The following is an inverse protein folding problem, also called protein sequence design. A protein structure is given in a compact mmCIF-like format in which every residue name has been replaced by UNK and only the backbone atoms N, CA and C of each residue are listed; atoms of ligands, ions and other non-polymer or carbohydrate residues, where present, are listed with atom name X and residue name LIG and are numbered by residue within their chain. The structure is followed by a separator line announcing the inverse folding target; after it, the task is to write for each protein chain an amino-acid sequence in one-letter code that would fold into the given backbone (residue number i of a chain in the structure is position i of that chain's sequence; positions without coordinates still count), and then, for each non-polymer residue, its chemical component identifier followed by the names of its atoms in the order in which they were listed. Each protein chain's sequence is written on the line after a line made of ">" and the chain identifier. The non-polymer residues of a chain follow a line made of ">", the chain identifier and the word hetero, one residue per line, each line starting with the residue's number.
data_IF_180505911821
#
_entry.id   IF_180505911821
#
_cell.length_a   1.000
_cell.length_b   1.000
_cell.length_c   1.000
_cell.angle_alpha   90.00
_cell.angle_beta   90.00
_cell.angle_gamma   90.00
#
_symmetry.space_group_name_H-M   'P 1'
#
loop_
_entity.id
_entity.type
_entity.pdbx_description
1 polymer ?
#
# COMPACT_ATOMS: atom_id res chain seq x y z
N UNK A 1 -11.60 -2.73 20.72
CA UNK A 1 -12.58 -2.53 19.90
C UNK A 1 -11.89 -1.86 18.15
N UNK A 2 -12.36 -2.69 17.30
CA UNK A 2 -11.50 -1.58 15.88
C UNK A 2 -11.86 -0.73 15.74
N UNK A 3 -11.44 0.67 14.95
CA UNK A 3 -12.18 1.59 14.73
C UNK A 3 -12.82 1.66 13.59
N UNK A 4 -13.84 2.68 13.84
CA UNK A 4 -15.02 2.45 12.94
C UNK A 4 -14.99 3.83 11.81
N UNK A 5 -14.41 4.67 12.12
CA UNK A 5 -14.50 6.26 12.01
C UNK A 5 -13.16 6.80 12.02
N UNK A 6 -12.96 7.97 11.73
CA UNK A 6 -12.02 8.36 11.56
C UNK A 6 -11.76 9.22 12.83
N UNK A 7 -12.93 9.47 13.46
CA UNK A 7 -12.45 10.15 15.32
C UNK A 7 -12.04 9.18 16.57
N UNK A 8 -12.73 7.53 15.79
CA UNK A 8 -12.18 5.97 16.71
C UNK A 8 -10.85 5.99 16.32
N UNK A 9 -10.06 6.11 15.14
CA UNK A 9 -8.24 6.34 14.79
C UNK A 9 -8.33 6.77 15.59
N UNK A 10 -8.05 8.16 15.47
CA UNK A 10 -7.92 9.02 15.72
C UNK A 10 -7.60 8.91 17.47
N UNK A 11 -8.47 8.08 18.28
CA UNK A 11 -8.82 7.86 19.60
C UNK A 11 -7.59 6.71 19.79
N UNK A 12 -7.88 5.54 18.67
CA UNK A 12 -7.09 5.00 18.68
C UNK A 12 -5.18 5.32 19.15
N UNK A 13 -5.21 6.20 17.68
CA UNK A 13 -3.49 6.86 18.26
C UNK A 13 -3.43 7.18 19.24
N UNK A 14 -4.42 7.87 19.53
CA UNK A 14 -3.86 8.64 21.10
C UNK A 14 -3.59 7.57 22.42
N UNK A 15 -4.33 6.43 22.11
CA UNK A 15 -4.16 5.43 23.51
C UNK A 15 -3.32 4.74 23.27
N UNK A 16 -2.29 4.08 22.13
CA UNK A 16 -0.99 4.13 21.99
C UNK A 16 0.23 5.18 22.01
N UNK A 17 -0.21 6.51 21.99
CA UNK A 17 0.71 7.66 22.39
C UNK A 17 0.71 7.71 24.10
N UNK A 18 -0.55 7.90 24.91
CA UNK A 18 -0.86 8.48 25.99
C UNK A 18 -1.04 7.27 27.36
N UNK A 19 -1.34 6.25 26.40
CA UNK A 19 -1.47 4.92 27.76
C UNK A 19 -0.47 4.28 28.20
N UNK A 20 0.93 4.61 27.64
CA UNK A 20 2.25 3.92 28.01
C UNK A 20 1.58 2.12 27.94
N UNK A 21 1.84 1.63 26.36
CA UNK A 21 1.20 0.57 26.07
C UNK A 21 2.54 -0.45 26.05
N UNK A 22 3.91 0.03 26.01
CA UNK A 22 4.66 -0.55 26.58
C UNK A 22 5.25 -1.15 28.12
N UNK A 23 4.78 -0.26 28.44
CA UNK A 23 4.83 -0.30 30.05
C UNK A 23 5.73 0.12 31.15
N UNK A 24 6.80 0.86 30.04
CA UNK A 24 8.42 1.77 30.35
C UNK A 24 7.90 2.50 31.43
N UNK A 25 7.12 3.58 31.30
CA UNK A 25 6.12 4.88 32.43
C UNK A 25 7.00 5.91 31.79
N UNK A 26 7.17 5.92 30.81
CA UNK A 26 7.33 6.93 29.83
C UNK A 26 7.00 7.54 28.37
N UNK A 27 6.41 8.23 28.16
CA UNK A 27 5.66 8.89 27.06
C UNK A 27 6.78 9.02 25.53
N UNK A 28 7.04 8.04 25.39
CA UNK A 28 8.14 7.31 24.34
C UNK A 28 7.83 6.93 23.01
N UNK A 29 5.85 6.41 23.37
CA UNK A 29 5.62 5.46 22.12
C UNK A 29 5.00 6.88 21.38
N UNK A 30 4.43 5.97 20.20
CA UNK A 30 3.51 6.94 18.86
C UNK A 30 2.32 6.23 18.58
N UNK A 31 1.30 6.65 18.12
CA UNK A 31 0.06 5.70 17.66
C UNK A 31 0.42 5.44 16.40
N UNK A 32 0.96 6.48 15.55
CA UNK A 32 1.32 5.46 13.92
C UNK A 32 2.62 5.92 13.89
N UNK A 33 3.43 5.51 12.95
CA UNK A 33 5.13 5.23 12.39
C UNK A 33 4.53 5.88 11.19
N UNK A 34 5.22 6.47 11.19
CA UNK A 34 5.15 7.24 9.40
C UNK A 34 6.51 7.10 8.60
N UNK A 35 6.63 7.10 7.18
CA UNK A 35 8.23 7.06 6.71
C UNK A 35 8.13 7.82 5.76
N UNK A 36 9.12 8.04 5.09
CA UNK A 36 9.60 9.39 4.04
C UNK A 36 8.60 8.46 2.80
N UNK A 37 8.15 7.16 2.91
CA UNK A 37 7.21 6.49 1.94
C UNK A 37 5.69 7.17 2.44
N UNK A 38 5.16 8.49 2.17
CA UNK A 38 4.20 8.53 2.93
C UNK A 38 3.11 8.72 2.07
N UNK A 39 2.75 8.34 0.68
CA UNK A 39 2.20 8.21 0.07
C UNK A 39 1.15 7.03 0.21
N UNK A 40 1.82 5.75 1.03
CA UNK A 40 0.89 4.78 1.55
C UNK A 40 -0.36 5.15 2.71
N UNK A 41 0.09 5.55 3.85
CA UNK A 41 -0.51 6.20 4.35
C UNK A 41 -1.50 7.56 3.73
N UNK A 42 -1.33 8.35 3.44
CA UNK A 42 -1.70 9.87 3.03
C UNK A 42 -2.82 9.23 2.42
N UNK A 43 -2.74 8.54 1.40
CA UNK A 43 -3.32 8.24 0.31
C UNK A 43 -4.82 7.59 1.44
N UNK A 44 -4.14 6.23 2.17
CA UNK A 44 -5.63 6.27 2.51
C UNK A 44 -6.23 6.48 3.31
N UNK A 45 -5.95 7.06 3.94
CA UNK A 45 -6.64 8.59 5.00
C UNK A 45 -7.26 9.52 4.11
N UNK A 46 -7.17 9.85 2.92
CA UNK A 46 -7.73 10.98 2.06
C UNK A 46 -8.86 9.86 1.32
N UNK A 47 -8.50 8.94 0.80
CA UNK A 47 -9.90 7.71 0.51
C UNK A 47 -11.07 7.94 1.68
N UNK A 48 -10.46 7.23 2.78
CA UNK A 48 -11.69 7.22 3.92
C UNK A 48 -12.38 8.51 4.28
N UNK A 49 -11.42 9.64 3.93
CA UNK A 49 -12.45 11.04 4.30
C UNK A 49 -13.01 10.90 3.17
N UNK A 50 -13.27 10.20 1.60
CA UNK A 50 -14.33 11.02 0.65
C UNK A 50 -13.14 11.13 -0.57
N UNK A 51 -11.63 11.53 -0.13
CA UNK A 51 -11.14 11.69 -1.43
C UNK A 51 -11.31 11.30 -2.98
N UNK A 52 -11.11 11.09 -4.11
CA UNK A 52 -10.81 10.11 -5.16
C UNK A 52 -9.72 9.49 -5.64
N UNK A 53 -9.60 8.03 -5.30
CA UNK A 53 -8.22 7.72 -5.89
C UNK A 53 -7.36 8.28 -7.31
N UNK A 54 -6.49 8.90 -6.83
CA UNK A 54 -5.50 9.73 -7.87
C UNK A 54 -6.04 10.45 -8.49
N UNK A 55 -7.10 10.30 -9.14
CA UNK A 55 -8.37 11.50 -10.12
C UNK A 55 -9.47 11.68 -9.92
N UNK A 56 -9.99 12.46 -9.69
CA UNK A 56 -11.76 11.85 -9.99
C UNK A 56 -12.55 12.87 -10.73
N UNK A 57 -13.88 13.03 -10.23
CA UNK A 57 -14.06 14.00 -11.14
C UNK A 57 -15.08 15.20 -10.83
N UNK A 58 -14.24 16.20 -10.75
CA UNK A 58 -14.88 17.53 -10.61
C UNK A 58 -15.42 18.26 -11.70
N UNK A 59 -16.43 19.04 -11.65
CA UNK A 59 -17.70 19.99 -12.58
C UNK A 59 -17.19 18.56 -13.85
N UNK A 60 -17.41 17.59 -14.01
CA UNK A 60 -17.79 16.66 -14.82
C UNK A 60 -15.93 16.39 -15.67
N UNK A 61 -15.22 16.58 -15.11
CA UNK A 61 -13.87 17.00 -15.63
C UNK A 61 -12.94 15.88 -14.49
N UNK A 62 -11.93 15.10 -15.41
CA UNK A 62 -10.95 14.66 -14.16
C UNK A 62 -10.10 15.54 -13.43
N UNK A 63 -10.00 15.59 -13.00
CA UNK A 63 -9.08 16.46 -11.91
C UNK A 63 -8.18 15.84 -10.70
N UNK A 64 -6.71 15.69 -10.80
CA UNK A 64 -6.04 14.64 -9.21
C UNK A 64 -6.95 15.16 -8.18
N UNK A 65 -6.08 14.48 -7.66
CA UNK A 65 -7.05 14.29 -5.80
C UNK A 65 -6.83 15.24 -4.83
N UNK A 66 -5.61 15.81 -4.98
CA UNK A 66 -4.95 16.87 -4.16
C UNK A 66 -6.07 18.13 -4.63
N UNK A 67 -6.74 18.36 -5.68
CA UNK A 67 -7.52 19.44 -5.86
C UNK A 67 -9.15 19.46 -5.48
N UNK A 68 -9.29 18.18 -4.57
CA UNK A 68 -10.10 17.69 -3.98
C UNK A 68 -10.14 18.66 -2.25
N UNK A 69 -11.44 18.97 -1.37
CA UNK A 69 -11.11 19.45 -0.04
C UNK A 69 -10.95 18.45 0.75
N UNK A 70 -11.76 17.18 0.20
CA UNK A 70 -11.33 15.85 1.73
C UNK A 70 -10.01 15.41 1.43
N UNK A 71 -8.93 15.63 0.44
CA UNK A 71 -7.74 15.09 0.41
C UNK A 71 -6.84 16.45 1.37
N UNK A 72 -7.31 17.56 1.34
CA UNK A 72 -6.81 18.47 1.97
C UNK A 72 -7.12 18.46 3.89
N UNK A 73 -8.66 18.07 3.79
CA UNK A 73 -9.12 17.33 5.45
C UNK A 73 -7.80 16.06 5.60
N UNK A 74 -7.76 15.29 4.87
CA UNK A 74 -6.71 14.09 5.22
C UNK A 74 -5.16 14.44 5.74
N UNK A 75 -4.86 15.86 4.71
CA UNK A 75 -3.26 16.66 5.00
C UNK A 75 -3.71 17.40 6.26
N UNK A 76 -4.42 17.79 6.94
CA UNK A 76 -4.69 19.00 7.97
C UNK A 76 -5.18 17.66 9.34
N UNK A 77 -6.06 16.58 9.13
CA UNK A 77 -5.58 15.29 10.12
C UNK A 77 -4.28 14.91 10.31
N UNK A 78 -3.50 14.46 9.02
CA UNK A 78 -1.86 14.18 9.21
C UNK A 78 -1.78 15.13 10.31
N UNK A 79 -1.72 16.49 10.02
CA UNK A 79 -0.90 17.91 10.62
C UNK A 79 -0.93 17.90 11.98
N UNK A 80 -2.11 17.52 11.90
CA UNK A 80 -2.77 17.59 14.22
C UNK A 80 -2.15 16.41 14.51
N UNK A 81 -2.33 15.31 13.84
CA UNK A 81 -1.30 14.04 14.76
C UNK A 81 -0.31 14.17 14.50
N UNK A 82 0.66 15.01 13.80
CA UNK A 82 1.77 15.33 13.72
C UNK A 82 2.63 16.26 14.96
N UNK A 83 1.74 17.49 15.07
CA UNK A 83 1.38 18.65 16.16
C UNK A 83 1.58 17.69 17.19
N UNK A 84 0.02 16.67 17.26
CA UNK A 84 0.22 16.34 18.59
C UNK A 84 1.20 15.30 18.89
N UNK A 85 2.38 14.75 18.25
CA UNK A 85 3.13 13.83 18.35
C UNK A 85 2.62 12.42 18.64
N UNK A 86 1.55 12.30 17.52
CA UNK A 86 0.85 11.12 17.39
C UNK A 86 1.13 10.43 16.29
N UNK A 87 2.32 11.28 15.71
CA UNK A 87 3.40 10.50 14.38
C UNK A 87 4.54 10.73 14.75
N UNK A 88 5.55 9.76 14.20
CA UNK A 88 6.88 10.22 15.17
C UNK A 88 7.54 11.46 14.02
N UNK A 89 8.05 12.01 14.78
CA UNK A 89 8.62 13.56 14.54
C UNK A 89 9.44 13.38 13.39
N UNK A 90 10.34 11.98 13.38
CA UNK A 90 11.18 12.11 12.45
C UNK A 90 10.78 11.52 10.85
N UNK A 91 9.51 11.56 10.95
CA UNK A 91 8.84 11.14 9.64
C UNK A 91 9.27 11.28 8.14
N UNK A 92 9.85 12.45 8.23
CA UNK A 92 10.16 13.18 6.64
C UNK A 92 11.74 12.37 6.29
N UNK A 93 12.20 11.39 7.14
CA UNK A 93 13.50 11.53 6.71
C UNK A 93 13.89 9.88 6.96
N UNK A 94 12.87 9.49 7.83
CA UNK A 94 12.57 8.36 8.77
C UNK A 94 12.16 7.01 7.12
N UNK A 95 13.97 6.31 7.14
CA UNK A 95 13.40 5.27 5.97
C UNK A 95 12.53 3.99 6.42
N UNK A 96 11.78 3.39 4.66
CA UNK A 96 10.84 3.16 5.31
C UNK A 96 11.45 1.32 5.32
N UNK A 97 13.24 1.01 5.15
CA UNK A 97 13.54 -0.11 5.61
C UNK A 97 13.44 -0.10 7.18
N UNK A 98 13.46 0.93 7.74
CA UNK A 98 13.59 0.56 9.21
C UNK A 98 12.15 0.80 10.03
N UNK A 99 10.76 0.81 8.96
CA UNK A 99 9.66 0.46 9.66
C UNK A 99 9.35 0.03 10.44
N UNK A 100 9.87 -1.49 10.20
CA UNK A 100 9.03 -2.55 11.56
C UNK A 100 10.11 -2.84 12.74
N UNK A 101 11.08 -2.01 12.59
CA UNK A 101 11.92 -1.92 13.83
C UNK A 101 11.16 -0.96 15.23
N UNK A 102 10.77 -0.12 14.53
CA UNK A 102 9.94 0.60 15.86
C UNK A 102 8.30 0.12 16.33
N UNK A 103 7.55 -0.57 15.22
CA UNK A 103 6.54 -1.44 15.65
C UNK A 103 6.84 -2.75 16.46
N UNK A 104 7.69 -3.71 16.14
CA UNK A 104 8.61 -4.96 17.07
C UNK A 104 9.00 -4.11 18.28
N UNK A 105 9.44 -2.87 18.38
CA UNK A 105 10.00 -2.68 19.70
C UNK A 105 8.90 -2.14 20.57
N UNK A 106 7.48 -2.03 20.24
CA UNK A 106 7.01 -1.30 20.85
C UNK A 106 6.84 0.16 20.70
N UNK A 107 7.33 1.16 20.00
CA UNK A 107 7.81 2.32 20.39
C UNK A 107 6.05 3.01 19.41
N UNK A 108 5.82 1.79 18.24
CA UNK A 108 4.76 2.38 17.31
C UNK A 108 3.38 1.60 17.37
N UNK A 109 2.26 1.93 17.70
CA UNK A 109 1.03 1.35 17.75
C UNK A 109 0.18 0.64 15.97
N UNK A 110 0.44 1.45 15.27
CA UNK A 110 0.25 1.39 13.91
C UNK A 110 0.55 1.49 12.62
N UNK A 111 0.83 0.99 11.92
CA UNK A 111 1.11 1.29 10.44
C UNK A 111 0.71 0.85 9.63
N UNK A 112 0.18 1.56 8.15
CA UNK A 112 -0.34 1.63 6.86
C UNK A 112 -0.03 1.08 6.13
N UNK A 113 -0.63 0.01 5.89
CA UNK A 113 0.51 -0.67 4.92
C UNK A 113 0.00 -1.76 3.97
N UNK A 114 0.86 -2.27 3.32
CA UNK A 114 -0.33 -3.62 2.67
C UNK A 114 -0.37 -4.79 3.47
N UNK A 115 -1.01 -5.97 3.68
CA UNK A 115 -1.44 -6.66 4.50
C UNK A 115 -0.46 -7.85 5.10
N UNK A 116 0.62 -7.97 3.89
CA UNK A 116 1.50 -8.92 3.77
C UNK A 116 2.29 -8.73 5.20
N UNK A 117 2.38 -7.41 5.32
CA UNK A 117 3.35 -6.81 6.24
C UNK A 117 3.02 -7.14 7.74
N UNK A 118 1.27 -7.31 7.79
CA UNK A 118 0.46 -7.75 9.34
C UNK A 118 1.04 -8.80 10.04
N UNK A 119 1.17 -9.96 8.74
CA UNK A 119 1.62 -11.30 9.03
C UNK A 119 2.64 -11.64 9.48
N UNK A 120 4.32 -11.07 8.49
CA UNK A 120 5.29 -11.10 8.92
C UNK A 120 5.74 -10.15 10.25
N UNK A 121 5.03 -9.00 10.88
CA UNK A 121 5.05 -8.57 12.01
C UNK A 121 4.78 -9.35 12.84
N UNK A 122 3.45 -10.07 12.83
CA UNK A 122 2.67 -11.04 13.66
C UNK A 122 3.34 -11.73 14.37
N UNK A 123 4.37 -12.67 13.10
CA UNK A 123 4.91 -13.60 13.61
C UNK A 123 6.22 -13.00 13.99
N UNK A 124 6.99 -11.62 13.87
CA UNK A 124 8.36 -11.66 14.80
C UNK A 124 8.25 -11.12 15.93
N UNK A 125 7.06 -10.50 15.93
CA UNK A 125 7.02 -10.05 17.20
C UNK A 125 6.05 -11.19 18.46
N UNK A 126 5.43 -11.77 17.71
CA UNK A 126 4.87 -13.44 18.86
C UNK A 126 6.48 -14.34 19.00
N UNK A 127 7.51 -14.16 18.46
CA UNK A 127 9.33 -14.66 18.57
C UNK A 127 9.27 -13.81 19.68
N UNK A 128 9.07 -12.76 19.90
CA UNK A 128 9.55 -11.65 20.92
C UNK A 128 8.88 -11.71 22.43
N UNK A 129 7.63 -11.87 22.08
CA UNK A 129 6.63 -11.81 22.84
C UNK A 129 5.49 -12.48 22.30
N UNK A 130 5.49 -13.99 22.75
CA UNK A 130 4.29 -14.97 22.79
C UNK A 130 3.03 -14.26 22.89
N UNK A 131 2.86 -13.08 23.67
CA UNK A 131 1.16 -12.51 24.12
C UNK A 131 0.86 -11.42 23.71
N UNK A 132 1.97 -10.87 22.39
CA UNK A 132 1.41 -10.26 21.45
C UNK A 132 0.39 -9.80 20.44
N UNK A 133 -0.41 -9.40 20.55
CA UNK A 133 -1.22 -9.45 19.39
C UNK A 133 -1.42 -8.37 18.39
N UNK A 134 -1.20 -9.11 17.52
CA UNK A 134 -1.79 -7.85 16.26
C UNK A 134 -2.69 -8.31 15.45
N UNK A 135 -3.59 -6.93 15.18
CA UNK A 135 -4.89 -7.04 14.54
C UNK A 135 -4.67 -6.09 13.45
N UNK A 136 -5.66 -6.76 12.36
CA UNK A 136 -5.81 -5.90 11.01
C UNK A 136 -7.11 -4.93 10.91
N UNK A 137 -7.47 -3.59 10.39
CA UNK A 137 -8.70 -3.45 9.78
C UNK A 137 -8.42 -3.17 8.31
N UNK A 138 -9.73 -2.61 7.73
CA UNK A 138 -9.62 -2.47 6.19
C UNK A 138 -9.68 -1.12 6.11
N UNK A 139 -10.45 -0.57 6.70
CA UNK A 139 -10.98 0.72 6.41
C UNK A 139 -11.40 1.63 7.92
N UNK A 140 -11.83 2.86 8.06
CA UNK A 140 -12.43 3.52 8.60
C UNK A 140 -13.56 4.52 8.13
N UNK A 141 -14.51 4.75 8.46
CA UNK A 141 -15.27 6.00 7.46
C UNK A 141 -14.98 7.06 7.71
N UNK A 142 -15.62 8.74 7.36
CA UNK A 142 -14.98 9.85 7.92
C UNK A 142 -16.05 10.44 9.39
N UNK A 143 -17.11 9.59 8.87
CA UNK A 143 -18.08 9.47 10.32
C UNK A 143 -18.91 8.36 9.81
N UNK A 144 -20.18 8.60 10.98
CA UNK A 144 -21.07 7.22 11.23
C UNK A 144 -22.09 7.41 9.88
N UNK A 145 -22.18 8.16 9.41
CA UNK A 145 -23.16 8.60 8.31
C UNK A 145 -22.57 8.29 6.70
N UNK A 146 -20.98 8.18 6.94
CA UNK A 146 -20.28 7.99 5.73
C UNK A 146 -20.33 6.83 4.80
N UNK A 147 -20.48 6.71 3.26
CA UNK A 147 -20.09 5.25 3.09
C UNK A 147 -18.50 5.12 3.47
N UNK A 148 -18.67 3.25 3.15
CA UNK A 148 -16.93 2.79 3.35
C UNK A 148 -16.81 3.06 2.21
N UNK A 149 -14.99 2.92 2.22
CA UNK A 149 -13.90 3.52 1.26
C UNK A 149 -12.83 3.07 0.77
N UNK A 150 -12.60 1.96 0.09
CA UNK A 150 -10.93 1.31 0.28
C UNK A 150 -9.99 1.92 -1.16
N UNK A 151 -9.12 2.12 -1.06
CA UNK A 151 -7.67 2.11 -1.44
C UNK A 151 -7.85 0.89 -2.47
N UNK A 152 -7.83 0.47 -3.68
CA UNK A 152 -7.76 -1.03 -4.27
C UNK A 152 -6.27 -0.82 -4.86
N UNK A 153 -5.48 -1.86 -5.15
CA UNK A 153 -4.67 -1.88 -5.85
C UNK A 153 -4.98 -2.01 -7.50
N UNK A 154 -3.88 -1.36 -8.64
CA UNK A 154 -4.35 -1.35 -10.03
C UNK A 154 -4.74 -2.40 -10.89
N UNK A 155 -4.37 -3.51 -9.73
CA UNK A 155 -5.18 -5.03 -10.60
C UNK A 155 -3.87 -5.87 -11.15
N UNK A 156 -2.59 -4.98 -11.41
CA UNK A 156 -1.09 -5.49 -11.72
C UNK A 156 0.01 -4.75 -11.01
N UNK A 157 1.20 -5.73 -11.05
CA UNK A 157 2.26 -4.90 -10.57
C UNK A 157 3.38 -4.74 -11.68
N UNK A 158 3.30 -5.17 -12.94
CA UNK A 158 3.76 -4.47 -14.44
C UNK A 158 3.74 -5.99 -14.97
N UNK A 159 4.09 -5.68 -16.24
CA UNK A 159 4.00 -6.64 -17.04
C UNK A 159 5.57 -7.08 -18.22
N UNK A 160 5.61 -8.08 -18.63
CA UNK A 160 6.72 -8.63 -19.75
C UNK A 160 6.63 -7.92 -21.16
N UNK A 161 7.88 -7.57 -21.18
CA UNK A 161 7.67 -6.61 -22.51
C UNK A 161 8.88 -7.45 -23.45
N UNK A 162 8.02 -7.79 -24.51
CA UNK A 162 9.47 -8.58 -25.68
C UNK A 162 9.55 -7.71 -26.68
N UNK A 163 11.08 -6.94 -26.92
CA UNK A 163 11.18 -6.23 -27.69
C UNK A 163 11.52 -6.96 -29.01
N UNK A 164 11.14 -6.40 -30.02
CA UNK A 164 11.63 -7.18 -31.51
C UNK A 164 12.85 -7.52 -31.88
N UNK A 165 13.46 -6.19 -31.37
CA UNK A 165 14.84 -6.41 -31.92
C UNK A 165 15.72 -7.35 -30.70
N UNK A 166 15.29 -7.96 -29.76
CA UNK A 166 15.74 -9.63 -28.89
C UNK A 166 14.78 -10.43 -28.90
N UNK A 167 13.43 -10.29 -29.50
CA UNK A 167 12.64 -11.81 -30.24
C UNK A 167 12.17 -11.40 -31.63
N UNK A 168 13.08 -11.78 -32.36
CA UNK A 168 12.59 -11.67 -33.64
C UNK A 168 12.21 -12.42 -34.18
N UNK A 169 11.58 -13.65 -34.40
CA UNK A 169 10.33 -14.55 -34.26
C UNK A 169 9.62 -14.90 -33.70
N UNK A 170 8.82 -15.55 -34.03
CA UNK A 170 7.40 -15.98 -33.38
C UNK A 170 7.90 -17.70 -32.97
N UNK A 171 8.34 -18.38 -32.93
CA UNK A 171 9.25 -19.32 -32.68
C UNK A 171 10.07 -19.09 -31.33
N UNK A 172 11.06 -18.07 -31.36
CA UNK A 172 11.73 -17.59 -30.12
C UNK A 172 10.62 -17.03 -29.11
N UNK A 173 9.71 -16.20 -29.19
CA UNK A 173 8.17 -15.69 -28.97
C UNK A 173 7.56 -16.91 -28.20
N UNK A 174 7.18 -17.84 -28.41
CA UNK A 174 6.81 -19.10 -28.75
C UNK A 174 7.59 -19.97 -27.23
N UNK A 175 8.53 -19.80 -27.37
CA UNK A 175 8.97 -20.55 -26.52
C UNK A 175 9.37 -20.27 -25.18
N UNK A 176 10.04 -18.57 -25.39
CA UNK A 176 9.70 -18.27 -24.24
C UNK A 176 8.45 -18.03 -23.25
N UNK A 177 7.22 -17.70 -24.04
CA UNK A 177 5.82 -17.83 -23.36
C UNK A 177 6.08 -19.46 -23.01
N UNK A 178 6.17 -19.94 -23.91
CA UNK A 178 6.33 -21.82 -23.04
C UNK A 178 6.81 -22.22 -22.32
N UNK A 179 7.96 -21.60 -21.60
CA UNK A 179 9.23 -21.24 -19.99
C UNK A 179 8.20 -20.65 -19.18
N UNK A 180 7.32 -19.41 -19.34
CA UNK A 180 6.85 -18.58 -18.39
C UNK A 180 5.46 -19.70 -17.96
N UNK A 181 4.87 -19.85 -19.25
CA UNK A 181 3.60 -21.02 -18.81
C UNK A 181 4.10 -22.54 -18.36
N UNK A 182 5.39 -23.15 -18.50
CA UNK A 182 5.93 -23.91 -17.63
C UNK A 182 6.17 -23.52 -15.71
N UNK A 183 6.70 -22.16 -15.78
CA UNK A 183 7.20 -21.62 -14.57
C UNK A 183 5.74 -21.39 -13.83
N UNK A 184 4.47 -21.35 -14.00
CA UNK A 184 3.00 -21.68 -13.78
C UNK A 184 2.56 -22.75 -13.22
N UNK A 185 2.97 -23.91 -13.58
CA UNK A 185 2.20 -25.02 -13.30
C UNK A 185 2.75 -24.72 -11.43
N UNK A 186 1.50 -25.87 -11.35
CA UNK A 186 1.94 -26.23 -9.81
C UNK A 186 3.25 -26.52 -9.43
N UNK A 187 3.65 -27.60 -9.42
CA UNK A 187 5.42 -27.45 -8.97
C UNK A 187 6.27 -26.99 -9.55
N UNK A 188 6.60 -26.40 -10.65
CA UNK A 188 7.35 -25.31 -10.76
C UNK A 188 7.15 -24.36 -9.69
N UNK A 189 5.94 -23.78 -9.26
CA UNK A 189 5.47 -22.58 -7.85
C UNK A 189 5.85 -23.23 -6.92
N UNK A 190 5.42 -24.32 -6.23
CA UNK A 190 5.93 -24.96 -5.23
C UNK A 190 7.46 -25.17 -5.01
N UNK A 191 8.14 -25.44 -5.92
CA UNK A 191 9.79 -25.74 -6.13
C UNK A 191 10.32 -23.60 -5.78
N UNK A 192 9.44 -22.96 -6.43
CA UNK A 192 10.58 -21.50 -6.30
C UNK A 192 9.88 -20.60 -5.21
N UNK A 193 8.89 -21.43 -4.03
CA UNK A 193 8.19 -20.76 -3.68
C UNK A 193 8.82 -21.10 -1.81
N UNK A 194 9.10 -22.82 -1.64
CA UNK A 194 9.21 -23.49 -0.82
C UNK A 194 10.17 -24.92 -0.90
N UNK A 195 10.94 -25.12 -2.53
CA UNK A 195 12.07 -25.98 -2.43
C UNK A 195 11.49 -27.13 -2.50
N UNK A 196 12.19 -27.97 -2.41
CA UNK A 196 11.96 -29.51 -2.27
C UNK A 196 10.96 -30.07 -1.04
N UNK A 197 9.75 -31.34 -1.42
CA UNK A 197 9.51 -31.89 -0.34
C UNK A 197 9.95 -32.69 0.44
N UNK A 198 10.48 -33.21 1.55
CA UNK A 198 11.20 -33.82 2.31
C UNK A 198 12.32 -33.09 2.27
N UNK A 199 12.68 -32.22 1.57
CA UNK A 199 14.35 -32.00 1.99
C UNK A 199 13.89 -30.18 2.87
N UNK A 200 13.30 -29.32 2.02
CA UNK A 200 13.38 -27.78 2.68
C UNK A 200 11.84 -27.80 2.93
N UNK A 201 10.83 -28.69 3.24
CA UNK A 201 9.70 -28.65 3.78
C UNK A 201 8.79 -29.83 3.96
N UNK A 202 7.94 -30.52 4.74
CA UNK A 202 6.97 -31.06 4.64
C UNK A 202 5.62 -30.76 4.71
N UNK A 203 4.97 -31.59 4.14
CA UNK A 203 2.82 -31.39 4.56
C UNK A 203 2.51 -31.81 5.65
N UNK A 204 1.76 -31.34 6.48
CA UNK A 204 1.26 -31.24 7.41
C UNK A 204 0.27 -32.55 7.48
N UNK A 205 -0.87 -33.15 8.06
CA UNK A 205 -1.70 -33.89 7.93
C UNK A 205 -3.13 -33.26 7.02
N UNK A 206 -3.11 -32.31 6.62
CA UNK A 206 -4.41 -31.08 5.95
C UNK A 206 -3.53 -30.78 5.20
N UNK A 207 -2.69 -30.96 4.65
CA UNK A 207 -1.84 -30.34 3.13
C UNK A 207 -1.10 -29.19 3.30
N UNK A 208 -0.73 -28.74 4.34
CA UNK A 208 -0.12 -27.32 4.43
C UNK A 208 1.34 -27.28 4.23
N UNK A 209 2.07 -26.46 4.18
CA UNK A 209 3.26 -26.85 3.86
C UNK A 209 4.06 -26.19 5.30
N UNK A 210 4.92 -27.11 5.79
CA UNK A 210 5.79 -26.94 7.04
C UNK A 210 7.25 -26.67 6.67
N UNK A 211 7.83 -25.34 6.96
CA UNK A 211 8.82 -25.15 6.33
C UNK A 211 10.08 -25.73 7.37
N UNK A 212 10.90 -26.33 7.26
CA UNK A 212 11.66 -26.47 8.11
C UNK A 212 12.95 -25.52 8.52
N UNK A 213 12.97 -25.40 9.96
CA UNK A 213 13.96 -24.85 10.58
C UNK A 213 15.47 -24.59 10.30
N UNK A 214 15.56 -24.15 8.98
CA UNK A 214 17.18 -24.14 8.83
C UNK A 214 17.59 -23.12 8.51
N UNK A 215 17.91 -22.16 8.46
CA UNK A 215 18.44 -21.03 7.47
C UNK A 215 19.28 -21.33 6.33
N UNK A 216 20.09 -22.50 6.35
CA UNK A 216 20.53 -22.69 4.95
C UNK A 216 19.80 -23.70 4.11
N UNK A 217 18.94 -24.17 5.02
CA UNK A 217 18.03 -24.72 3.76
C UNK A 217 17.05 -24.08 2.66
N UNK A 218 16.50 -22.54 3.96
CA UNK A 218 15.58 -21.28 3.55
C UNK A 218 16.75 -20.75 2.19
N UNK A 219 17.86 -20.65 2.38
CA UNK A 219 18.49 -20.40 1.51
C UNK A 219 18.90 -20.71 -0.42
N UNK A 220 18.51 -22.18 -0.23
CA UNK A 220 18.65 -22.66 -1.04
C UNK A 220 17.37 -22.81 -1.95
N UNK A 221 16.10 -21.98 -2.24
CA UNK A 221 14.86 -21.47 -3.13
C UNK A 221 14.90 -19.91 -2.52
N UNK A 222 15.08 -19.48 -1.61
CA UNK A 222 14.56 -17.82 -1.52
C UNK A 222 14.73 -17.08 -2.54
N UNK A 223 15.18 -17.09 -3.37
CA UNK A 223 15.80 -16.20 -4.25
C UNK A 223 15.12 -16.95 -5.77
N UNK A 224 14.62 -17.93 -5.53
CA UNK A 224 13.71 -18.29 -6.87
C UNK A 224 11.92 -17.93 -7.02
N UNK A 225 11.80 -17.45 -5.75
CA UNK A 225 10.51 -17.02 -5.91
C UNK A 225 10.71 -15.71 -6.97
N UNK A 226 11.65 -14.71 -7.32
CA UNK A 226 11.63 -13.63 -7.87
C UNK A 226 11.35 -14.11 -9.67
N UNK A 227 11.15 -15.68 -9.45
CA UNK A 227 10.97 -16.43 -10.95
C UNK A 227 9.41 -16.33 -11.21
N UNK A 228 8.86 -16.29 -9.85
CA UNK A 228 7.10 -16.12 -10.08
C UNK A 228 6.80 -15.17 -10.88
N UNK A 229 5.65 -15.34 -11.93
CA UNK A 229 4.97 -14.94 -12.48
C UNK A 229 3.75 -14.51 -12.21
N UNK A 230 4.03 -14.16 -10.29
CA UNK A 230 2.39 -13.88 -9.67
C UNK A 230 1.29 -14.49 -9.56
N UNK A 231 1.08 -15.53 -10.51
CA UNK A 231 -0.28 -16.50 -9.86
C UNK A 231 -0.04 -17.83 -9.33
N UNK A 232 -0.72 -16.86 -8.28
CA UNK A 232 -0.57 -18.20 -6.83
C UNK A 232 -1.44 -19.27 -6.58
N UNK A 233 -2.55 -18.86 -7.40
CA UNK A 233 -3.89 -20.09 -6.71
C UNK A 233 -3.57 -21.37 -7.28
N UNK A 234 -2.63 -21.46 -7.71
CA UNK A 234 -2.15 -23.37 -7.89
C UNK A 234 -0.85 -23.82 -6.61
N UNK A 235 -0.19 -23.02 -6.10
CA UNK A 235 1.02 -23.23 -5.14
C UNK A 235 0.20 -23.75 -4.05
N UNK A 236 0.88 -24.82 -2.94
CA UNK A 236 0.89 -25.02 -1.91
C UNK A 236 0.47 -23.81 -0.84
N UNK A 237 -0.16 -24.06 0.12
CA UNK A 237 -0.39 -23.34 0.96
C UNK A 237 0.40 -23.74 2.28
N UNK A 238 0.82 -22.29 2.93
CA UNK A 238 1.44 -22.18 4.48
C UNK A 238 0.73 -22.31 5.26
N UNK A 239 -0.04 -22.87 6.86
CA UNK A 239 -1.02 -22.89 7.58
C UNK A 239 0.31 -21.35 8.48
N UNK A 240 -0.70 -20.63 8.34
CA UNK A 240 -0.13 -19.47 9.27
C UNK A 240 -0.34 -19.80 10.47
N UNK A 241 0.74 -19.37 11.54
CA UNK A 241 0.43 -19.49 12.44
C UNK A 241 -0.11 -18.89 13.44
N UNK A 242 -0.66 -17.73 12.78
CA UNK A 242 -1.76 -16.71 13.77
C UNK A 242 -2.76 -16.15 13.09
N UNK A 243 -4.11 -15.93 13.76
CA UNK A 243 -5.19 -16.08 13.27
C UNK A 243 -5.41 -14.28 12.48
N UNK A 244 -4.24 -13.87 12.55
CA UNK A 244 -4.05 -12.71 11.55
C UNK A 244 -4.15 -12.89 10.37
N UNK A 245 -3.67 -13.96 9.46
CA UNK A 245 -3.99 -14.69 8.20
C UNK A 245 -4.97 -14.68 7.68
N UNK A 246 -6.23 -15.56 8.55
CA UNK A 246 -7.70 -15.09 8.08
C UNK A 246 -8.32 -14.39 8.10
N UNK A 247 -7.93 -13.20 9.09
CA UNK A 247 -8.72 -12.06 8.91
C UNK A 247 -8.15 -11.29 7.83
N UNK A 248 -7.19 -11.29 7.39
CA UNK A 248 -6.49 -10.77 6.38
C UNK A 248 -7.12 -10.66 4.99
N UNK A 249 -7.97 -12.36 5.04
CA UNK A 249 -8.45 -12.79 3.70
C UNK A 249 -10.29 -11.84 4.28
N UNK A 250 -10.33 -11.99 5.40
CA UNK A 250 -12.08 -11.35 5.44
C UNK A 250 -11.88 -9.47 5.42
N UNK A 251 -10.57 -8.92 5.15
CA UNK A 251 -10.80 -8.13 5.22
C UNK A 251 -10.54 -7.85 3.69
N UNK A 252 -9.76 -8.37 3.25
CA UNK A 252 -10.33 -8.03 1.94
C UNK A 252 -11.28 -8.45 1.22
N UNK A 253 -11.81 -9.39 1.22
CA UNK A 253 -13.28 -9.53 0.94
C UNK A 253 -14.19 -8.50 0.97
N UNK A 254 -13.66 -8.06 2.31
CA UNK A 254 -14.85 -6.58 2.65
C UNK A 254 -14.30 -5.58 1.71
N UNK A 255 -12.99 -5.25 1.70
CA UNK A 255 -12.47 -4.17 0.75
C UNK A 255 -12.80 -3.78 -0.64
N UNK A 256 -12.61 -5.24 -1.08
CA UNK A 256 -13.42 -5.16 -2.82
C UNK A 256 -14.64 -4.74 -2.84
N UNK A 257 -15.79 -4.51 -1.77
CA UNK A 257 -17.07 -3.99 -2.08
C UNK A 257 -16.67 -2.38 -2.39
N UNK A 258 -16.12 -1.90 -1.38
CA UNK A 258 -15.91 -0.83 -1.13
C UNK A 258 -14.96 0.06 -1.98
N UNK A 259 -14.22 -0.41 -2.80
CA UNK A 259 -13.16 -0.05 -3.68
C UNK A 259 -13.52 1.68 -4.39
N UNK A 260 -12.42 2.33 -4.45
CA UNK A 260 -12.63 3.42 -4.94
C UNK A 260 -11.76 3.84 -6.42
N UNK A 261 -12.82 3.49 -7.82
CA UNK A 261 -11.62 3.19 -8.93
C UNK A 261 -11.07 4.62 -9.22
N UNK A 262 -9.69 4.75 -10.10
CA UNK A 262 -9.41 5.78 -11.01
C UNK A 262 -9.90 5.73 -12.38
N UNK A 263 -10.88 7.12 -12.11
CA UNK A 263 -11.30 7.25 -13.72
C UNK A 263 -10.41 7.68 -14.77
N UNK A 264 -9.00 7.78 -14.18
CA UNK A 264 -7.82 8.15 -15.06
C UNK A 264 -6.90 7.31 -15.59
N UNK A 265 -7.14 5.87 -14.88
CA UNK A 265 -6.68 4.52 -14.96
C UNK A 265 -6.19 3.76 -16.54
N UNK A 266 -7.57 4.09 -17.04
CA UNK A 266 -6.90 3.71 -18.73
C UNK A 266 -6.76 4.75 -19.46
N UNK A 267 -6.25 6.03 -19.26
CA UNK A 267 -5.45 6.72 -19.99
C UNK A 267 -4.26 7.52 -19.62
N UNK A 268 -3.66 7.74 -20.88
CA UNK A 268 -1.95 7.72 -20.91
C UNK A 268 -1.77 9.15 -21.31
N UNK A 269 -1.04 9.82 -20.27
CA UNK A 269 -0.77 11.47 -20.68
C UNK A 269 0.87 11.73 -21.31
N UNK A 270 1.44 11.69 -22.47
CA UNK A 270 2.58 11.99 -22.82
C UNK A 270 3.58 12.99 -22.05
N UNK A 271 2.56 13.85 -21.80
CA UNK A 271 3.44 15.14 -20.63
C UNK A 271 3.91 14.17 -19.37
N UNK A 272 2.86 13.62 -18.62
CA UNK A 272 2.94 12.57 -17.69
C UNK A 272 4.42 11.78 -17.93
N UNK A 273 4.20 10.98 -18.84
CA UNK A 273 5.31 9.81 -19.11
C UNK A 273 6.87 10.70 -19.09
N UNK A 274 7.09 11.82 -19.41
CA UNK A 274 7.72 12.41 -19.64
C UNK A 274 8.91 13.46 -18.41
N UNK A 275 7.26 13.98 -17.47
CA UNK A 275 7.42 15.06 -16.39
C UNK A 275 6.93 14.30 -15.30
N UNK A 276 6.41 13.21 -14.78
CA UNK A 276 5.78 12.44 -14.08
C UNK A 276 6.40 12.62 -12.73
N UNK A 277 7.78 12.47 -12.55
CA UNK A 277 8.64 12.35 -11.53
C UNK A 277 8.80 13.88 -10.99
N UNK A 278 9.19 15.03 -11.65
CA UNK A 278 9.08 15.91 -11.54
C UNK A 278 7.51 16.68 -10.43
N UNK A 279 6.89 16.59 -11.59
CA UNK A 279 5.75 16.86 -10.97
C UNK A 279 5.11 15.90 -9.77
N UNK A 280 5.00 14.88 -9.62
CA UNK A 280 5.07 14.04 -8.08
C UNK A 280 5.73 14.64 -6.94
N UNK A 281 7.33 15.18 -7.54
CA UNK A 281 7.78 15.33 -6.31
C UNK A 281 7.55 17.06 -5.94
N UNK A 282 6.73 18.30 -6.85
CA UNK A 282 6.22 18.89 -6.28
C UNK A 282 5.08 19.07 -5.16
N UNK A 283 4.21 17.57 -5.72
CA UNK A 283 3.37 17.44 -4.40
C UNK A 283 3.79 16.50 -3.26
N UNK A 284 4.35 16.11 -3.37
CA UNK A 284 5.12 15.25 -2.28
C UNK A 284 6.01 15.58 -1.47
N UNK A 285 6.83 16.59 -1.66
CA UNK A 285 7.56 17.95 -1.04
C UNK A 285 6.54 18.80 -0.13
N UNK A 286 5.31 19.23 -0.99
CA UNK A 286 4.52 19.83 -0.59
C UNK A 286 3.39 19.29 0.57
N UNK A 287 3.35 18.40 0.52
CA UNK A 287 2.52 17.12 1.40
C UNK A 287 3.00 17.50 2.90
N UNK A 288 4.26 16.69 2.25
CA UNK A 288 5.76 16.68 4.05
C UNK A 288 5.74 17.93 4.50
N UNK A 289 5.94 18.90 4.14
CA UNK A 289 6.10 20.23 4.43
C UNK A 289 4.82 21.04 5.03
N UNK A 290 3.43 20.48 4.55
CA UNK A 290 2.27 20.80 5.38
C UNK A 290 2.36 20.12 6.38
N UNK A 291 2.33 18.55 6.59
CA UNK A 291 1.74 17.95 7.49
C UNK A 291 3.13 18.17 8.59
N UNK A 292 4.39 18.25 8.65
CA UNK A 292 5.67 18.78 9.66
C UNK A 292 5.27 20.37 9.72
N UNK A 293 4.18 20.95 9.11
CA UNK A 293 3.67 22.43 9.62
C UNK A 293 5.12 23.03 9.11
N UNK A 294 5.95 23.22 8.15
CA UNK A 294 7.17 24.04 7.58
C UNK A 294 6.06 25.14 6.59
N UNK A 295 5.08 24.99 6.16
CA UNK A 295 3.97 25.98 5.11
C UNK A 295 2.79 25.76 5.57
N UNK A 296 2.05 27.00 5.48
CA UNK A 296 0.42 27.17 5.94
C UNK A 296 -0.73 26.05 4.26
N UNK A 297 -1.75 26.09 4.67
CA UNK A 297 -2.61 26.01 3.98
C UNK A 297 -2.35 26.77 2.46
N UNK A 298 -2.59 27.99 2.39
CA UNK A 298 -1.99 29.00 1.67
C UNK A 298 -0.64 29.31 0.66
N UNK A 299 -0.01 28.55 1.28
CA UNK A 299 1.68 27.93 0.73
C UNK A 299 1.60 26.90 0.21
N UNK A 300 0.79 25.82 0.61
CA UNK A 300 0.52 24.36 0.01
C UNK A 300 -0.22 24.75 -1.37
N UNK A 301 -1.38 25.61 -1.13
CA UNK A 301 -2.32 25.73 -2.41
C UNK A 301 -1.51 26.22 -3.23
N UNK A 302 -0.79 26.98 -2.98
CA UNK A 302 -0.02 27.68 -4.08
C UNK A 302 1.40 27.01 -4.85
N UNK A 303 1.88 25.44 -4.14
CA UNK A 303 2.10 24.61 -5.24
C UNK A 303 0.91 23.48 -6.14
N UNK A 304 0.03 23.54 -5.73
CA UNK A 304 -0.74 23.23 -6.75
C UNK A 304 -1.01 24.05 -8.25
N UNK A 305 -0.96 25.50 -7.76
CA UNK A 305 -0.87 26.21 -8.80
C UNK A 305 0.79 26.45 -9.70
N UNK A 306 1.77 26.16 -8.81
CA UNK A 306 3.14 25.45 -9.49
C UNK A 306 3.19 24.19 -10.17
N UNK A 307 2.73 23.46 -9.81
CA UNK A 307 2.37 22.24 -10.36
C UNK A 307 1.62 21.99 -11.90
N UNK A 308 0.15 22.82 -11.84
CA UNK A 308 -0.36 23.19 -12.99
C UNK A 308 0.90 23.72 -13.87
N UNK A 309 1.92 25.02 -13.55
CA UNK A 309 2.05 25.74 -14.37
C UNK A 309 3.42 24.69 -14.94
N UNK A 310 4.09 23.97 -14.32
CA UNK A 310 5.15 23.16 -14.29
C UNK A 310 4.92 22.13 -15.38
N UNK A 311 3.20 21.96 -15.86
CA UNK A 311 3.06 21.06 -16.98
C UNK A 311 1.98 19.87 -16.97
N UNK A 312 1.33 19.98 -15.46
CA UNK A 312 0.27 19.59 -14.88
C UNK A 312 -1.18 20.06 -15.54
N UNK A 313 -0.85 21.11 -15.75
CA UNK A 313 -2.27 21.34 -16.29
C UNK A 313 -2.38 20.97 -18.08
N UNK A 314 -1.26 20.58 -18.50
CA UNK A 314 -1.27 20.18 -19.93
C UNK A 314 -1.49 17.94 -19.35
N UNK A 315 -1.12 17.58 -18.41
CA UNK A 315 -1.66 16.36 -18.19
C UNK A 315 -3.08 16.28 -18.13
N UNK A 316 -3.38 17.00 -16.79
CA UNK A 316 -5.29 17.14 -17.20
C UNK A 316 -5.67 17.49 -18.30
N UNK A 317 -5.44 18.48 -19.18
CA UNK A 317 -6.07 18.59 -20.79
C UNK A 317 -5.79 17.40 -21.23
N UNK A 318 -4.99 16.75 -21.62
CA UNK A 318 -4.58 15.54 -22.22
C UNK A 318 -5.42 14.35 -21.76
N UNK A 319 -5.64 14.12 -20.11
CA UNK A 319 -6.47 13.06 -19.80
C UNK A 319 -7.65 13.16 -20.25
N UNK A 320 -8.24 14.64 -19.98
CA UNK A 320 -9.94 15.00 -20.48
C UNK A 320 -10.07 14.69 -21.30
N UNK A 321 -8.92 14.64 -22.69
CA UNK A 321 -8.92 14.70 -23.69
C UNK A 321 -9.35 13.00 -24.37
N UNK A 322 -8.65 12.19 -23.71
CA UNK A 322 -9.00 10.68 -23.89
C UNK A 322 -10.09 10.58 -23.41
N UNK A 323 -10.30 10.62 -22.37
CA UNK A 323 -11.53 10.73 -21.42
C UNK A 323 -13.02 11.09 -22.12
N UNK A 324 -13.00 12.48 -22.53
CA UNK A 324 -14.36 12.78 -23.68
C UNK A 324 -14.36 12.10 -24.83
N UNK A 325 -13.28 11.50 -25.59
CA UNK A 325 -13.63 10.79 -26.49
C UNK A 325 -13.07 9.13 -26.50
N UNK A 326 -14.08 8.43 -25.33
CA UNK A 326 -13.72 7.17 -24.39
C UNK A 326 -15.66 6.93 -24.41
N UNK A 327 -16.27 5.95 -25.73
CA UNK A 327 -17.07 5.59 -26.28
C UNK A 327 -17.70 5.33 -24.84
N UNK A 328 -17.11 4.39 -24.47
CA UNK A 328 -17.60 3.67 -22.97
C UNK A 328 -18.10 4.17 -21.79
N UNK A 329 -17.55 5.48 -21.76
CA UNK A 329 -17.59 6.83 -20.48
C UNK A 329 -19.29 7.39 -20.92
N UNK A 330 -19.37 7.58 -22.23
CA UNK A 330 -20.68 8.58 -22.80
C UNK A 330 -21.74 7.47 -22.80
N UNK A 331 -22.44 6.11 -22.18
CA UNK A 331 -22.87 5.46 -22.34
C UNK A 331 -23.37 5.37 -20.82
#
# INVERSE_FOLDING_TARGET
>A
EQPKTIDDFYNVLKAFKEQDPDGNGANDTYGMIVTDYLNGPLNNIAIWMGAPNQYGLKDGKLAPAFMFDEYLEALKFMNKCYNEGLINQDMATYSSDKWNEQFLSGKAGVIIDVADRARRLAQNIQAIDPNAVVDVFGYVTKDASSEPRTLPTTGYDGYYVFPKTSVATEEDLDFILGVMDKANEQEALNLMNYGIEGRNYDLDADGYVVKKDDANLTKEYNDLNQFSTGIVATKLQIKYATDVAEKIQEVYDENKLHTVANPAEPYVSDTYSTRGPQLEAIMSEANTKFIVGQISEYEWKAQIDRWLQQGGQKVIDELNKAYEEDDSVQK
#
